data_IF_973755431944
#
_entry.id   IF_973755431944
#
_cell.length_a   1.000
_cell.length_b   1.000
_cell.length_c   1.000
_cell.angle_alpha   90.00
_cell.angle_beta   90.00
_cell.angle_gamma   90.00
#
_symmetry.space_group_name_H-M   'P 1'
#
loop_
_entity.id
_entity.type
_entity.pdbx_description
1 polymer ?
#
# COMPACT_ATOMS: atom_id res chain seq x y z
N UNK A 1 -36.34 -5.51 3.59
CA UNK A 1 -36.65 -4.93 2.50
C UNK A 1 -35.08 -4.19 2.05
N UNK A 2 -34.27 -4.39 1.07
CA UNK A 2 -33.05 -4.43 0.66
C UNK A 2 -33.74 -3.17 -0.35
N UNK A 3 -33.24 -1.71 -0.63
CA UNK A 3 -33.61 -0.53 -1.52
C UNK A 3 -32.01 0.05 -1.72
N UNK A 4 -31.43 -0.12 -3.44
CA UNK A 4 -30.52 0.36 -3.61
C UNK A 4 -30.37 1.91 -3.33
N UNK A 5 -29.27 2.56 -2.59
CA UNK A 5 -28.74 3.70 -2.51
C UNK A 5 -27.99 4.59 -3.20
N UNK A 6 -27.57 5.87 -3.28
CA UNK A 6 -26.92 6.47 -4.03
C UNK A 6 -26.80 7.56 -2.87
N UNK A 7 -24.77 8.28 -3.04
CA UNK A 7 -24.68 9.47 -2.16
C UNK A 7 -25.47 10.60 -3.10
N UNK A 8 -26.26 11.92 -3.31
CA UNK A 8 -26.83 12.86 -3.85
C UNK A 8 -25.24 13.45 -4.19
N UNK A 9 -24.41 14.01 -3.60
CA UNK A 9 -22.96 14.79 -3.48
C UNK A 9 -21.54 13.57 -3.49
N UNK A 10 -20.77 13.60 -4.84
CA UNK A 10 -19.56 12.51 -4.64
C UNK A 10 -18.69 13.50 -3.54
N UNK A 11 -18.06 11.94 -3.29
CA UNK A 11 -17.08 12.50 -2.34
C UNK A 11 -16.91 11.48 -0.96
N UNK A 12 -15.86 11.52 -0.26
CA UNK A 12 -15.20 10.60 0.78
C UNK A 12 -16.37 10.92 1.93
N UNK A 13 -16.87 12.51 1.89
CA UNK A 13 -18.05 12.41 2.90
C UNK A 13 -19.59 11.66 2.83
N UNK A 14 -19.78 11.13 1.53
CA UNK A 14 -20.84 9.70 1.44
C UNK A 14 -20.99 8.60 2.30
N UNK A 15 -19.27 8.50 2.57
CA UNK A 15 -19.22 7.17 3.30
C UNK A 15 -19.19 7.03 4.69
N UNK A 16 -20.21 6.16 5.29
CA UNK A 16 -21.23 5.91 6.21
C UNK A 16 -20.59 4.77 7.11
N UNK A 17 -20.48 4.19 8.12
CA UNK A 17 -20.49 3.28 9.11
C UNK A 17 -21.63 2.53 8.99
N UNK A 18 -21.62 1.00 9.48
CA UNK A 18 -22.45 0.22 9.12
C UNK A 18 -23.66 1.17 10.76
N UNK A 19 -24.77 0.68 10.74
CA UNK A 19 -25.59 1.48 11.36
C UNK A 19 -25.73 2.90 11.57
N UNK A 20 -25.17 3.61 10.72
CA UNK A 20 -25.25 4.74 11.15
C UNK A 20 -26.61 5.70 10.22
N UNK A 21 -27.29 5.02 9.22
CA UNK A 21 -28.07 5.39 8.49
C UNK A 21 -29.11 5.40 9.17
N UNK A 22 -30.05 6.34 10.18
CA UNK A 22 -31.33 6.32 10.90
C UNK A 22 -32.33 6.81 10.95
N UNK A 23 -31.93 8.03 10.06
CA UNK A 23 -32.90 8.82 9.58
C UNK A 23 -33.63 8.89 8.34
N UNK A 24 -34.94 9.09 8.59
CA UNK A 24 -36.04 8.79 7.11
C UNK A 24 -36.54 10.14 7.12
N UNK A 25 -35.96 11.27 6.14
CA UNK A 25 -36.31 12.29 5.56
C UNK A 25 -37.70 12.45 5.04
N UNK A 26 -37.96 11.53 4.32
CA UNK A 26 -39.68 11.64 3.52
C UNK A 26 -40.28 9.81 3.80
N UNK A 27 -41.50 10.59 3.97
CA UNK A 27 -42.36 9.66 4.32
C UNK A 27 -42.59 8.60 3.97
N UNK A 28 -42.28 7.84 4.49
CA UNK A 28 -42.51 6.15 3.63
C UNK A 28 -43.59 5.32 4.35
N UNK A 29 -44.64 5.15 3.67
CA UNK A 29 -45.71 4.58 4.60
C UNK A 29 -45.30 2.83 4.59
N UNK A 30 -45.63 2.45 5.66
CA UNK A 30 -45.32 1.27 6.62
C UNK A 30 -43.76 1.38 6.68
N UNK A 31 -43.07 2.38 6.91
CA UNK A 31 -41.80 1.98 7.40
C UNK A 31 -41.60 3.05 8.78
N UNK A 32 -41.02 2.12 9.61
CA UNK A 32 -40.79 2.92 11.44
C UNK A 32 -39.21 3.01 10.88
N UNK A 33 -38.16 1.81 10.76
CA UNK A 33 -37.48 1.97 10.64
C UNK A 33 -36.54 1.80 9.32
N UNK A 34 -35.42 2.61 9.30
CA UNK A 34 -33.69 1.90 8.41
C UNK A 34 -32.98 2.16 9.33
N UNK A 35 -31.96 1.57 8.09
CA UNK A 35 -30.47 0.85 8.78
C UNK A 35 -29.84 0.20 7.62
N UNK A 36 -28.43 0.86 7.45
CA UNK A 36 -27.15 -0.09 6.69
C UNK A 36 -26.68 -0.89 7.01
N UNK A 37 -26.57 -2.40 7.39
CA UNK A 37 -26.28 -3.41 8.05
C UNK A 37 -24.55 -3.13 7.66
N UNK A 38 -24.30 -2.75 6.31
CA UNK A 38 -22.92 -2.79 6.28
C UNK A 38 -22.14 -1.34 6.05
N UNK A 39 -21.16 -1.38 5.77
CA UNK A 39 -20.18 0.57 5.73
C UNK A 39 -20.72 0.95 4.20
N UNK A 40 -21.13 1.77 4.19
CA UNK A 40 -21.14 2.35 2.45
C UNK A 40 -19.69 2.81 2.04
N UNK A 41 -19.03 2.71 1.71
CA UNK A 41 -17.10 2.56 0.95
C UNK A 41 -17.04 3.01 -0.22
N UNK A 42 -16.07 3.22 -1.00
CA UNK A 42 -16.12 3.70 -2.23
C UNK A 42 -16.07 5.52 -2.86
N UNK A 43 -17.26 6.10 -1.92
CA UNK A 43 -17.18 7.53 -1.81
C UNK A 43 -15.22 8.32 -2.00
N UNK A 44 -15.40 8.88 -2.96
CA UNK A 44 -13.79 9.62 -3.08
C UNK A 44 -14.26 11.13 -3.50
N UNK A 45 -13.53 11.87 -2.90
CA UNK A 45 -13.13 13.30 -3.11
C UNK A 45 -12.88 13.50 -4.60
N UNK A 46 -13.11 14.97 -5.05
CA UNK A 46 -12.58 14.87 -6.59
C UNK A 46 -11.06 15.20 -6.66
N UNK A 47 -10.29 14.58 -7.69
CA UNK A 47 -9.11 14.70 -8.08
C UNK A 47 -8.53 15.78 -8.18
N UNK A 48 -7.57 16.29 -7.50
CA UNK A 48 -6.94 17.40 -7.19
C UNK A 48 -5.97 17.64 -8.41
N UNK A 49 -6.17 18.97 -8.73
CA UNK A 49 -5.39 19.49 -9.95
C UNK A 49 -3.71 19.24 -10.33
N UNK A 50 -3.16 18.57 -9.39
CA UNK A 50 -1.91 18.45 -9.30
C UNK A 50 -1.95 16.55 -9.60
N UNK A 51 -2.76 15.83 -8.77
CA UNK A 51 -3.06 14.23 -9.16
C UNK A 51 -3.31 14.43 -10.66
N UNK A 52 -4.75 15.15 -11.19
CA UNK A 52 -5.03 15.04 -12.19
C UNK A 52 -3.73 15.85 -13.71
N UNK A 53 -3.09 16.49 -13.59
CA UNK A 53 -1.90 16.91 -14.19
C UNK A 53 -0.98 15.38 -14.19
N UNK A 54 -0.36 15.22 -13.06
CA UNK A 54 0.09 13.85 -12.55
C UNK A 54 -0.08 12.52 -13.53
N UNK A 55 -1.33 11.78 -13.59
CA UNK A 55 -2.36 11.01 -14.66
C UNK A 55 -2.55 11.42 -15.86
N UNK A 56 -2.40 12.63 -16.20
CA UNK A 56 -2.73 12.99 -17.33
C UNK A 56 -1.04 12.93 -18.11
N UNK A 57 -0.52 13.47 -18.01
CA UNK A 57 1.22 13.19 -18.02
C UNK A 57 1.25 11.70 -18.75
N UNK A 58 1.04 10.93 -17.67
CA UNK A 58 1.35 9.74 -17.95
C UNK A 58 0.26 8.72 -18.73
N UNK A 59 -1.43 9.40 -19.21
CA UNK A 59 -2.34 8.96 -19.71
C UNK A 59 -1.22 9.25 -21.46
N UNK A 60 -0.95 10.51 -21.60
CA UNK A 60 -0.46 11.06 -22.74
C UNK A 60 1.21 10.24 -23.16
N UNK A 61 1.37 9.87 -22.62
CA UNK A 61 2.58 8.79 -22.41
C UNK A 61 2.43 7.42 -22.38
N UNK A 62 1.14 6.72 -21.84
CA UNK A 62 0.31 5.92 -22.67
C UNK A 62 -0.20 5.60 -23.92
N UNK A 63 -0.67 6.84 -24.62
CA UNK A 63 -0.97 6.55 -25.55
C UNK A 63 -0.08 5.88 -27.04
N UNK A 64 1.60 5.79 -26.89
CA UNK A 64 2.42 5.05 -26.76
C UNK A 64 2.04 3.60 -26.22
N UNK A 65 1.29 2.46 -26.56
CA UNK A 65 0.80 0.93 -25.87
C UNK A 65 2.80 0.48 -26.33
N UNK A 66 2.58 -0.54 -25.10
CA UNK A 66 4.08 -1.64 -25.51
C UNK A 66 4.97 -0.91 -24.53
N UNK A 67 4.91 0.32 -24.26
CA UNK A 67 6.10 0.96 -23.28
C UNK A 67 5.80 0.84 -21.76
N UNK A 68 6.91 0.82 -21.16
CA UNK A 68 7.13 1.12 -20.16
C UNK A 68 6.26 1.80 -19.28
N UNK A 69 6.02 2.75 -19.82
CA UNK A 69 5.15 3.76 -19.30
C UNK A 69 3.93 3.55 -19.10
N UNK A 70 3.50 3.40 -20.62
CA UNK A 70 2.13 2.53 -21.13
C UNK A 70 1.52 1.70 -19.86
N UNK A 71 2.47 0.56 -19.42
CA UNK A 71 2.29 -0.77 -18.52
C UNK A 71 2.04 0.14 -17.41
N UNK A 72 2.96 0.71 -16.85
CA UNK A 72 3.14 1.66 -15.04
C UNK A 72 1.28 2.25 -15.35
N UNK A 73 0.83 2.87 -16.43
CA UNK A 73 0.02 3.69 -16.06
C UNK A 73 -1.11 2.58 -15.95
N UNK A 74 -1.70 1.57 -17.55
CA UNK A 74 -2.31 0.75 -16.80
C UNK A 74 -2.83 -0.13 -15.40
N UNK A 75 -1.27 -0.31 -15.00
CA UNK A 75 -1.34 -1.02 -13.53
C UNK A 75 -1.93 -0.18 -12.51
N UNK A 76 -1.48 1.32 -12.59
CA UNK A 76 -1.97 2.39 -10.99
C UNK A 76 -3.36 2.57 -11.83
N UNK A 77 -3.91 2.42 -12.96
CA UNK A 77 -5.47 2.23 -12.43
C UNK A 77 -6.36 1.36 -12.23
N UNK A 78 -5.44 0.42 -11.77
CA UNK A 78 -6.18 -1.30 -12.00
C UNK A 78 -7.33 -1.09 -10.32
N UNK A 79 -6.28 -0.29 -9.35
CA UNK A 79 -6.68 -0.29 -7.77
C UNK A 79 -6.11 0.82 -7.16
N UNK A 80 -6.70 1.93 -6.34
CA UNK A 80 -6.07 2.58 -5.86
C UNK A 80 -5.34 1.89 -4.61
N UNK A 81 -3.68 3.08 -4.24
CA UNK A 81 -3.44 2.31 -3.13
C UNK A 81 -2.23 1.05 -3.38
N UNK A 82 -2.20 0.68 -4.99
CA UNK A 82 -1.73 -0.64 -5.12
C UNK A 82 -0.07 0.13 -5.66
N UNK A 83 0.81 -1.14 -5.05
CA UNK A 83 2.17 -0.67 -5.83
C UNK A 83 2.87 -1.96 -6.78
N UNK A 84 3.78 -1.45 -7.78
CA UNK A 84 4.14 -2.53 -8.38
C UNK A 84 5.41 -2.30 -8.89
N UNK A 85 6.55 -3.42 -9.26
CA UNK A 85 7.45 -3.20 -9.92
C UNK A 85 7.79 -3.30 -11.46
N UNK A 86 8.03 -2.65 -12.49
CA UNK A 86 8.50 -3.85 -13.77
C UNK A 86 10.06 -3.88 -14.06
N UNK A 87 10.03 -5.50 -14.44
CA UNK A 87 11.51 -6.10 -14.73
C UNK A 87 11.42 -6.24 -16.34
N UNK A 88 12.33 -6.19 -17.18
CA UNK A 88 12.52 -6.34 -18.42
C UNK A 88 13.68 -7.19 -18.38
N UNK A 89 13.39 -8.36 -19.87
CA UNK A 89 14.43 -8.68 -20.29
C UNK A 89 15.28 -9.70 -19.82
N UNK A 90 14.48 -10.57 -18.67
CA UNK A 90 15.02 -11.53 -17.30
C UNK A 90 13.67 -12.02 -16.79
N UNK A 91 13.60 -13.79 -16.46
CA UNK A 91 12.51 -14.57 -15.78
C UNK A 91 12.76 -13.73 -14.53
N UNK A 92 11.95 -14.18 -13.17
CA UNK A 92 11.40 -13.91 -12.21
C UNK A 92 12.88 -14.42 -11.32
N UNK A 93 13.12 -15.65 -11.92
CA UNK A 93 14.62 -16.12 -11.49
C UNK A 93 15.54 -16.19 -11.94
N UNK A 94 16.12 -14.40 -12.16
CA UNK A 94 16.94 -14.27 -12.62
C UNK A 94 17.45 -14.33 -13.84
N UNK A 95 17.03 -15.31 -14.81
CA UNK A 95 17.52 -16.09 -16.23
C UNK A 95 17.09 -14.95 -17.17
N UNK A 96 18.26 -14.42 -18.06
CA UNK A 96 17.82 -13.95 -19.10
C UNK A 96 17.02 -14.08 -20.37
N UNK A 97 15.81 -13.27 -20.87
CA UNK A 97 14.58 -14.13 -20.88
C UNK A 97 14.08 -12.71 -22.45
N UNK A 98 14.69 -12.50 -23.05
CA UNK A 98 14.35 -11.18 -24.08
C UNK A 98 13.43 -11.16 -24.62
N UNK A 99 12.36 -10.10 -25.09
CA UNK A 99 11.20 -10.06 -25.24
C UNK A 99 10.00 -10.81 -24.10
N UNK A 100 10.89 -10.37 -22.85
CA UNK A 100 9.40 -10.45 -21.75
C UNK A 100 10.01 -9.75 -20.76
N UNK A 101 9.02 -9.26 -19.76
CA UNK A 101 9.41 -8.40 -19.18
C UNK A 101 8.10 -9.18 -17.69
N UNK A 102 8.09 -8.80 -16.80
CA UNK A 102 7.15 -8.99 -15.66
C UNK A 102 6.52 -7.65 -14.46
N UNK A 103 5.80 -8.11 -14.21
CA UNK A 103 5.38 -6.99 -12.89
C UNK A 103 5.16 -7.91 -11.90
N UNK A 104 5.39 -7.12 -10.87
CA UNK A 104 5.09 -7.66 -8.95
C UNK A 104 4.03 -6.64 -9.05
N UNK A 105 3.13 -6.78 -8.20
CA UNK A 105 1.77 -6.32 -7.61
C UNK A 105 1.71 -6.44 -6.57
N UNK A 106 1.78 -5.34 -5.30
CA UNK A 106 1.29 -5.48 -4.00
C UNK A 106 0.44 -4.74 -3.64
N UNK A 107 -0.81 -4.85 -3.06
CA UNK A 107 -1.62 -4.29 -2.11
C UNK A 107 -1.86 -3.24 -0.94
N UNK A 108 -0.60 -3.32 -0.45
CA UNK A 108 0.48 -3.27 0.90
C UNK A 108 0.48 -4.07 1.78
N UNK A 109 -0.66 -5.46 1.62
CA UNK A 109 -0.69 -6.59 2.50
C UNK A 109 0.94 -7.49 2.37
N UNK A 110 1.35 -7.48 0.74
CA UNK A 110 2.12 -8.27 0.99
C UNK A 110 1.94 -9.77 -0.03
N UNK A 111 0.57 -9.88 0.03
CA UNK A 111 -0.26 -11.03 -0.26
C UNK A 111 -1.73 -10.48 -1.40
N UNK A 112 -0.91 -10.21 -2.02
CA UNK A 112 -2.35 -9.61 -2.51
C UNK A 112 -3.22 -10.72 -3.59
N UNK A 113 -4.70 -10.80 -3.67
CA UNK A 113 -5.64 -11.75 -3.53
C UNK A 113 -5.44 -11.94 -5.54
N UNK A 114 -5.44 -13.51 -5.47
CA UNK A 114 -5.59 -13.89 -7.02
C UNK A 114 -6.13 -12.90 -7.82
N UNK A 115 -7.42 -12.38 -7.64
CA UNK A 115 -8.17 -11.69 -8.19
C UNK A 115 -7.37 -10.03 -8.93
N UNK A 116 -7.00 -10.07 -8.26
CA UNK A 116 -6.25 -8.53 -7.81
C UNK A 116 -4.99 -8.86 -8.81
N UNK A 117 -4.17 -9.96 -9.00
CA UNK A 117 -3.48 -10.72 -10.03
C UNK A 117 -3.96 -10.51 -10.95
N UNK A 118 -5.21 -11.28 -11.79
CA UNK A 118 -5.95 -11.07 -12.74
C UNK A 118 -6.43 -9.61 -13.61
N UNK A 119 -6.97 -9.41 -12.58
CA UNK A 119 -7.17 -7.79 -13.01
C UNK A 119 -5.93 -7.06 -13.61
N UNK A 120 -5.10 -7.05 -13.23
CA UNK A 120 -2.71 -6.38 -13.08
C UNK A 120 -2.96 -6.85 -14.67
N UNK A 121 -3.48 -8.21 -14.52
CA UNK A 121 -2.67 -9.00 -15.86
C UNK A 121 -3.68 -8.70 -17.13
N UNK A 122 -5.05 -8.43 -16.97
CA UNK A 122 -5.52 -8.11 -18.03
C UNK A 122 -5.29 -6.54 -18.43
N UNK A 123 -5.29 -5.69 -17.36
CA UNK A 123 -4.88 -4.50 -17.76
C UNK A 123 -3.25 -3.83 -18.63
N UNK A 124 -2.63 -5.04 -18.06
CA UNK A 124 -1.17 -5.34 -19.12
C UNK A 124 -1.77 -5.75 -20.16
N UNK A 125 -2.85 -6.80 -20.56
CA UNK A 125 -2.61 -7.53 -21.83
C UNK A 125 -3.19 -6.31 -23.13
N UNK A 126 -4.00 -5.37 -22.03
CA UNK A 126 -4.58 -4.58 -23.21
C UNK A 126 -3.93 -3.77 -23.57
N UNK A 127 -2.40 -3.41 -22.94
CA UNK A 127 -1.62 -2.60 -23.57
C UNK A 127 -0.38 -3.24 -24.02
N UNK A 128 -0.30 -4.50 -24.25
CA UNK A 128 1.24 -5.22 -24.38
C UNK A 128 1.61 -4.67 -25.88
N UNK A 129 2.52 -5.35 -26.50
CA UNK A 129 2.81 -5.53 -27.45
C UNK A 129 2.10 -6.95 -28.20
N UNK A 130 2.35 -6.85 -29.37
CA UNK A 130 1.90 -8.28 -30.18
C UNK A 130 2.52 -9.53 -29.68
N UNK A 131 3.67 -9.78 -29.93
CA UNK A 131 4.88 -10.31 -29.87
C UNK A 131 5.65 -10.67 -28.05
N UNK A 132 5.42 -9.68 -27.63
CA UNK A 132 5.46 -9.51 -25.91
C UNK A 132 5.13 -10.68 -25.22
N UNK A 133 5.63 -11.57 -24.27
CA UNK A 133 5.36 -12.49 -23.32
C UNK A 133 5.70 -11.73 -22.09
N UNK A 134 4.59 -11.59 -21.26
CA UNK A 134 4.76 -11.35 -19.61
C UNK A 134 4.02 -11.76 -18.42
N UNK A 135 4.65 -11.73 -17.27
CA UNK A 135 3.83 -12.61 -16.42
C UNK A 135 3.54 -11.27 -15.28
N UNK A 136 2.38 -11.34 -13.97
CA UNK A 136 2.36 -10.89 -12.96
C UNK A 136 2.44 -11.49 -11.68
N UNK A 137 2.86 -11.26 -10.85
CA UNK A 137 3.00 -12.47 -9.70
C UNK A 137 2.95 -11.42 -8.63
N UNK A 138 2.65 -12.08 -7.21
CA UNK A 138 2.55 -11.56 -5.95
C UNK A 138 4.15 -11.13 -5.58
N UNK A 139 4.51 -10.60 -4.94
CA UNK A 139 6.20 -10.38 -3.64
C UNK A 139 6.42 -11.47 -3.22
N UNK A 140 7.77 -11.78 -2.90
CA UNK A 140 8.40 -12.63 -2.31
C UNK A 140 8.62 -11.87 -1.10
N UNK A 141 7.96 -12.26 0.30
CA UNK A 141 8.24 -11.23 1.43
C UNK A 141 9.27 -11.84 2.19
N UNK A 142 10.39 -10.78 2.18
CA UNK A 142 11.46 -10.53 3.38
C UNK A 142 10.62 -10.19 4.58
N UNK A 143 11.08 -10.89 5.52
CA UNK A 143 10.55 -10.66 7.10
C UNK A 143 11.99 -9.65 7.60
N UNK A 144 11.82 -8.56 8.64
CA UNK A 144 12.27 -7.86 8.95
C UNK A 144 11.84 -7.93 10.93
N UNK A 145 12.79 -8.66 11.34
CA UNK A 145 12.68 -8.12 12.83
C UNK A 145 14.07 -7.18 12.86
N UNK A 146 13.15 -6.55 14.14
CA UNK A 146 13.92 -5.26 14.70
C UNK A 146 13.82 -5.07 16.37
N UNK A 147 14.75 -4.83 17.13
CA UNK A 147 15.02 -4.93 18.48
C UNK A 147 16.05 -3.53 18.33
N UNK A 148 14.66 -2.60 19.33
CA UNK A 148 15.19 -1.31 19.13
C UNK A 148 15.17 -0.97 21.36
N UNK A 149 16.33 -0.51 21.62
CA UNK A 149 16.44 -0.18 23.25
C UNK A 149 16.33 1.30 22.97
N UNK A 150 15.60 1.88 23.88
CA UNK A 150 15.94 4.02 24.05
C UNK A 150 16.07 4.19 25.88
N UNK A 151 16.04 5.50 25.42
CA UNK A 151 15.75 5.99 26.86
C UNK A 151 15.24 6.88 27.05
N UNK A 152 13.95 7.11 27.64
CA UNK A 152 12.95 8.03 27.87
C UNK A 152 12.97 9.23 28.71
N UNK A 153 12.29 10.55 28.52
CA UNK A 153 12.45 11.56 29.34
C UNK A 153 12.32 11.12 30.68
N UNK A 154 12.63 12.18 32.24
CA UNK A 154 12.31 11.90 33.30
C UNK A 154 10.98 12.04 33.52
N UNK A 155 10.06 11.23 34.23
CA UNK A 155 8.73 11.57 34.21
C UNK A 155 7.79 10.77 33.16
N UNK A 156 8.65 10.39 32.30
CA UNK A 156 7.37 10.00 31.27
C UNK A 156 6.97 8.29 31.30
N UNK A 157 5.98 8.12 30.83
CA UNK A 157 5.61 6.85 31.07
C UNK A 157 6.40 5.96 29.52
N UNK A 158 7.21 5.13 30.23
CA UNK A 158 7.85 4.52 29.02
C UNK A 158 7.30 3.26 28.50
N UNK A 159 6.40 2.83 29.09
CA UNK A 159 5.38 1.45 28.36
C UNK A 159 4.32 2.14 27.36
N UNK A 160 4.24 3.34 27.34
CA UNK A 160 3.24 4.41 26.28
C UNK A 160 4.46 4.34 25.52
N UNK A 161 5.30 5.26 25.32
CA UNK A 161 6.28 5.39 24.56
C UNK A 161 7.23 4.73 23.91
N UNK A 162 7.06 2.96 24.37
CA UNK A 162 7.57 1.71 23.32
C UNK A 162 6.13 1.52 22.88
N UNK A 163 5.05 1.49 23.25
CA UNK A 163 3.79 1.27 22.21
C UNK A 163 3.83 2.47 20.69
N UNK A 164 3.77 3.65 21.16
CA UNK A 164 4.45 4.79 20.05
C UNK A 164 5.31 4.06 19.04
N UNK A 165 6.52 3.77 19.50
CA UNK A 165 7.56 3.66 18.46
C UNK A 165 7.40 1.98 17.98
N UNK A 166 6.89 1.19 18.64
CA UNK A 166 6.54 -0.38 18.08
C UNK A 166 6.01 -0.30 16.75
N UNK A 167 4.29 1.30 17.08
CA UNK A 167 3.21 1.33 16.34
C UNK A 167 3.59 1.94 14.77
N UNK A 168 5.00 3.06 14.90
CA UNK A 168 5.30 3.88 14.28
C UNK A 168 6.51 2.76 13.24
N UNK A 169 7.11 1.99 14.17
CA UNK A 169 8.22 0.82 13.25
C UNK A 169 7.04 0.47 12.38
N UNK A 170 6.14 -0.47 12.91
CA UNK A 170 5.23 -1.31 12.33
C UNK A 170 4.72 -0.63 10.81
N UNK A 171 4.35 0.40 11.32
CA UNK A 171 3.74 1.41 9.65
C UNK A 171 4.76 2.04 9.14
N UNK A 172 5.68 2.15 9.29
CA UNK A 172 6.93 2.65 8.68
C UNK A 172 7.65 1.34 7.68
N UNK A 173 7.60 0.13 8.04
CA UNK A 173 7.69 -1.58 7.26
C UNK A 173 7.10 -1.51 6.81
N UNK A 174 5.34 -1.60 7.07
CA UNK A 174 4.49 -1.84 5.95
C UNK A 174 4.43 -1.10 5.23
N UNK A 175 4.66 0.42 4.69
CA UNK A 175 4.29 1.04 4.06
C UNK A 175 5.65 0.78 2.81
N UNK A 176 6.46 -0.35 3.10
CA UNK A 176 7.75 -0.34 1.68
C UNK A 176 6.65 -0.65 0.90
N UNK A 177 7.44 -0.49 -0.24
CA UNK A 177 6.54 -1.17 -1.45
C UNK A 177 7.82 -2.12 -2.57
N UNK A 178 7.37 -2.87 -3.51
CA UNK A 178 8.25 -3.60 -3.58
C UNK A 178 9.46 -3.23 -4.06
N UNK A 179 11.32 -3.99 -3.60
CA UNK A 179 12.06 -3.50 -4.11
C UNK A 179 12.59 -2.27 -3.64
N UNK A 180 12.03 -1.65 -2.64
CA UNK A 180 12.67 -0.70 -1.89
C UNK A 180 13.79 -1.29 -1.21
N UNK A 181 14.53 -0.83 0.03
CA UNK A 181 15.60 -0.48 0.95
C UNK A 181 15.08 -0.47 2.17
N UNK A 182 14.96 -1.11 3.13
CA UNK A 182 14.59 -0.86 4.47
C UNK A 182 16.22 -0.31 5.24
N UNK A 183 16.70 0.84 5.36
CA UNK A 183 17.79 1.33 5.41
C UNK A 183 17.69 1.36 7.48
N UNK A 184 19.00 0.78 7.88
CA UNK A 184 18.79 0.93 9.16
C UNK A 184 18.61 1.42 10.19
N UNK A 185 19.28 2.94 9.73
CA UNK A 185 19.36 4.03 10.17
C UNK A 185 18.07 4.67 10.22
N UNK A 186 16.95 4.77 9.02
CA UNK A 186 15.62 4.82 8.90
C UNK A 186 14.79 4.33 10.12
N UNK A 187 15.33 2.69 10.72
CA UNK A 187 14.22 2.53 12.28
C UNK A 187 14.91 3.56 13.25
N UNK A 188 15.80 4.19 13.30
CA UNK A 188 16.40 5.33 14.69
C UNK A 188 15.72 6.55 14.41
N UNK A 189 15.79 7.22 13.24
CA UNK A 189 14.73 8.10 12.98
C UNK A 189 12.95 8.05 13.12
N UNK A 190 12.46 6.73 12.63
CA UNK A 190 11.74 6.76 13.07
C UNK A 190 10.75 6.82 14.52
N UNK A 191 11.95 6.03 15.51
CA UNK A 191 11.96 5.89 16.87
C UNK A 191 11.44 7.33 17.55
N UNK A 192 12.46 8.38 16.84
CA UNK A 192 12.85 9.86 17.39
C UNK A 192 11.64 10.73 17.07
N UNK A 193 11.18 10.48 15.73
CA UNK A 193 9.83 10.86 15.21
C UNK A 193 8.36 10.05 15.81
N UNK A 194 8.16 8.66 16.64
CA UNK A 194 7.39 8.78 17.41
C UNK A 194 6.87 9.37 18.14
N UNK A 195 7.79 10.18 19.23
CA UNK A 195 7.97 10.86 20.80
C UNK A 195 9.03 11.87 20.92
N UNK A 196 8.79 13.11 20.98
CA UNK A 196 9.39 13.79 21.37
C UNK A 196 10.17 13.43 22.88
N UNK A 197 9.29 12.46 23.46
CA UNK A 197 9.97 11.67 25.05
C UNK A 197 11.09 11.09 24.43
N UNK A 198 11.37 10.76 23.29
CA UNK A 198 13.17 9.60 23.19
C UNK A 198 13.70 10.95 23.28
N UNK A 199 14.81 10.39 24.48
CA UNK A 199 16.07 11.08 24.72
C UNK A 199 17.12 10.75 24.23
N UNK A 200 17.19 9.11 23.64
CA UNK A 200 18.51 8.67 23.27
C UNK A 200 18.27 6.97 23.12
N UNK A 201 18.51 6.78 20.92
CA UNK A 201 18.10 5.48 20.93
C UNK A 201 19.85 4.37 21.13
N UNK A 202 19.70 3.61 22.60
CA UNK A 202 20.72 3.30 22.61
C UNK A 202 21.28 1.92 21.91
N UNK A 203 20.87 1.19 21.42
CA UNK A 203 21.08 0.29 20.32
C UNK A 203 19.34 -0.37 19.14
N UNK A 204 20.12 -0.90 18.24
CA UNK A 204 18.97 -1.36 16.77
C UNK A 204 19.58 -2.53 16.68
N UNK A 205 18.61 -3.38 16.20
CA UNK A 205 19.23 -4.03 15.12
C UNK A 205 18.10 -4.33 14.31
N UNK A 206 18.13 -4.75 13.06
CA UNK A 206 17.64 -5.49 11.97
C UNK A 206 18.18 -6.80 11.67
N UNK A 207 17.26 -8.02 11.41
CA UNK A 207 17.60 -9.42 11.61
C UNK A 207 18.70 -9.92 12.34
N UNK A 208 19.13 -9.26 14.00
CA UNK A 208 20.29 -9.66 14.47
C UNK A 208 21.61 -8.23 13.74
N UNK A 209 21.45 -7.82 12.90
CA UNK A 209 22.80 -6.61 12.09
C UNK A 209 22.37 -5.21 12.44
N UNK A 210 23.47 -4.48 11.96
CA UNK A 210 23.36 -3.34 11.74
C UNK A 210 23.47 -3.08 10.66
N UNK A 211 22.96 -3.91 9.81
CA UNK A 211 23.10 -3.57 8.07
C UNK A 211 21.66 -2.99 7.65
N UNK A 212 21.73 -2.35 6.67
CA UNK A 212 21.01 -2.17 5.45
C UNK A 212 20.23 -3.73 5.36
N UNK A 213 18.63 -3.91 5.09
CA UNK A 213 17.79 -4.34 4.50
C UNK A 213 17.37 -4.37 3.04
N UNK A 214 18.29 -4.55 1.86
CA UNK A 214 17.90 -5.01 0.73
C UNK A 214 16.53 -5.43 0.13
N UNK A 215 15.85 -5.14 -0.76
CA UNK A 215 14.38 -6.23 -1.43
C UNK A 215 15.13 -5.88 -2.92
N UNK A 216 15.15 -7.41 -3.52
CA UNK A 216 14.79 -7.01 -5.09
C UNK A 216 13.61 -6.32 -5.74
N UNK A 217 13.66 -6.13 -6.57
CA UNK A 217 12.58 -5.62 -7.51
C UNK A 217 11.17 -6.67 -7.21
N UNK A 218 11.61 -8.03 -7.25
CA UNK A 218 10.49 -9.25 -6.76
C UNK A 218 10.26 -9.25 -5.23
N UNK A 219 11.11 -8.58 -4.58
CA UNK A 219 10.66 -8.80 -3.09
C UNK A 219 9.96 -7.72 -2.26
N UNK A 220 9.04 -7.79 -1.28
CA UNK A 220 8.88 -6.61 -0.43
C UNK A 220 9.09 -6.85 1.14
N UNK A 221 9.70 -6.32 1.53
CA UNK A 221 9.93 -6.34 3.44
C UNK A 221 8.50 -6.07 3.98
N UNK A 222 8.60 -6.91 4.85
CA UNK A 222 6.99 -6.95 6.15
C UNK A 222 8.07 -6.92 7.43
N UNK A 223 6.89 -6.53 8.40
CA UNK A 223 7.40 -6.59 9.50
C UNK A 223 7.58 -7.98 9.75
N UNK A 224 8.88 -8.24 10.69
CA UNK A 224 8.20 -9.82 11.78
C UNK A 224 8.01 -9.42 13.07
N UNK A 225 8.67 -9.85 13.75
CA UNK A 225 8.84 -9.89 15.23
C UNK A 225 9.41 -8.44 15.65
N UNK A 226 8.80 -7.32 16.39
CA UNK A 226 9.07 -5.86 16.88
C UNK A 226 9.32 -6.13 18.53
N UNK A 227 10.26 -5.99 19.04
CA UNK A 227 10.86 -5.40 20.15
C UNK A 227 11.49 -4.27 20.78
N UNK A 228 10.95 -3.73 21.15
CA UNK A 228 10.97 -2.22 21.52
C UNK A 228 11.49 -2.22 22.99
N UNK A 229 12.30 -1.56 23.84
CA UNK A 229 12.69 -1.98 25.22
C UNK A 229 13.55 -0.31 25.73
#
# INVERSE_FOLDING_TARGET
>A
MELPVQANIAGAGGNVRAGTLSIITSTLLYVDQVTNTEPFTGGKDAETDDDFRARFRMWIASLSKATRAAIAFALSNVQNGMSFTLTENVARDGTPKPGYFYAIVDDGSGNPPAELIDRAYRAIDAVRGFTLTFGVFTPDKIIANVILSFISAEGADHAKVVELIEHAIKDYIQGLKPGQLLAYTQLVRVAYAASPLVTNVTSVSLNGAKADLAASPAQVIRKGDITVS
#
